data_IF_982748966978
#
_entry.id   IF_982748966978
#
_cell.length_a   1.000
_cell.length_b   1.000
_cell.length_c   1.000
_cell.angle_alpha   90.00
_cell.angle_beta   90.00
_cell.angle_gamma   90.00
#
_symmetry.space_group_name_H-M   'P 1'
#
loop_
_entity.id
_entity.type
_entity.pdbx_description
1 polymer ?
#
# COMPACT_ATOMS: atom_id res chain seq x y z
N UNK A 1 3.06 19.63 -6.14
CA UNK A 1 1.99 19.42 -6.16
C UNK A 1 1.69 18.24 -7.10
N UNK A 2 0.75 17.35 -7.26
CA UNK A 2 0.25 16.32 -7.58
C UNK A 2 -0.13 16.51 -9.14
N UNK A 3 0.15 15.51 -10.08
CA UNK A 3 0.01 15.68 -11.50
C UNK A 3 -1.81 15.64 -11.43
N UNK A 4 -2.10 16.02 -12.65
CA UNK A 4 -3.67 15.60 -13.20
C UNK A 4 -4.35 14.28 -13.11
N UNK A 5 -5.33 14.35 -13.08
CA UNK A 5 -5.62 12.42 -12.86
C UNK A 5 -5.03 11.66 -14.07
N UNK A 6 -5.38 12.24 -15.70
CA UNK A 6 -5.05 11.54 -17.43
C UNK A 6 -3.73 11.48 -16.72
N UNK A 7 -2.48 12.41 -16.15
CA UNK A 7 -1.16 12.15 -15.92
C UNK A 7 -0.58 11.26 -15.07
N UNK A 8 -1.43 11.02 -14.35
CA UNK A 8 -1.28 9.81 -13.01
C UNK A 8 -2.00 8.65 -13.87
N UNK A 9 -2.74 8.52 -14.39
CA UNK A 9 -3.44 6.83 -15.13
C UNK A 9 -2.45 7.13 -15.80
N UNK A 10 -1.42 8.03 -16.81
CA UNK A 10 -0.51 7.54 -17.46
C UNK A 10 0.36 6.92 -16.38
N UNK A 11 0.84 7.43 -15.95
CA UNK A 11 1.80 7.31 -14.72
C UNK A 11 2.22 6.26 -14.74
N UNK A 12 0.91 5.51 -14.06
CA UNK A 12 1.03 4.33 -13.30
C UNK A 12 0.42 3.30 -14.73
N UNK A 13 0.14 3.37 -15.46
CA UNK A 13 -0.22 2.68 -17.03
C UNK A 13 0.93 1.64 -17.30
N UNK A 14 2.50 2.16 -16.94
CA UNK A 14 3.54 1.90 -16.88
C UNK A 14 4.18 0.77 -16.23
N UNK A 15 3.37 0.29 -15.20
CA UNK A 15 3.88 -0.66 -13.84
C UNK A 15 3.03 -1.99 -14.52
N UNK A 16 2.23 -1.83 -15.57
CA UNK A 16 1.72 -3.09 -16.42
C UNK A 16 2.13 -3.15 -17.81
N UNK A 17 3.97 -2.73 -17.94
CA UNK A 17 4.42 -2.98 -18.94
C UNK A 17 5.42 -3.90 -18.47
N UNK A 18 5.94 -4.49 -19.59
CA UNK A 18 7.50 -5.13 -19.24
C UNK A 18 8.44 -4.36 -18.88
N UNK A 19 8.26 -2.71 -19.37
CA UNK A 19 9.40 -1.65 -18.33
C UNK A 19 8.61 -0.96 -17.40
N UNK A 20 8.53 -0.88 -16.17
CA UNK A 20 7.83 0.21 -15.64
C UNK A 20 8.81 1.27 -15.44
N UNK A 21 10.14 1.21 -15.89
CA UNK A 21 11.11 2.44 -15.80
C UNK A 21 10.37 4.28 -15.69
N UNK A 22 9.51 4.46 -16.37
CA UNK A 22 9.21 5.45 -16.28
C UNK A 22 8.02 5.93 -15.38
N UNK A 23 7.40 4.72 -14.76
CA UNK A 23 7.03 5.16 -13.47
C UNK A 23 7.86 5.42 -12.06
N UNK A 24 9.18 4.69 -12.07
CA UNK A 24 10.29 4.81 -10.96
C UNK A 24 10.70 5.99 -11.22
N UNK A 25 10.81 6.65 -12.59
CA UNK A 25 11.79 7.74 -12.50
C UNK A 25 11.19 8.86 -12.24
N UNK A 26 9.77 8.88 -12.07
CA UNK A 26 8.81 9.56 -11.13
C UNK A 26 8.87 9.40 -9.44
N UNK A 27 9.68 8.46 -9.00
CA UNK A 27 9.61 8.29 -7.70
C UNK A 27 10.86 8.73 -7.02
N UNK A 28 10.85 9.39 -6.24
CA UNK A 28 12.64 9.96 -5.18
C UNK A 28 12.91 8.49 -4.68
N UNK A 29 14.24 8.38 -4.68
CA UNK A 29 15.38 7.93 -4.44
C UNK A 29 14.84 7.96 -2.63
N UNK A 30 14.22 9.04 -2.14
CA UNK A 30 14.44 8.81 -0.84
C UNK A 30 12.89 8.85 -0.71
N UNK A 31 12.10 8.28 -1.30
CA UNK A 31 10.24 7.81 -1.11
C UNK A 31 10.00 6.84 0.05
N UNK A 32 9.44 7.27 1.13
CA UNK A 32 8.92 6.75 2.22
C UNK A 32 7.65 5.82 1.69
N UNK A 33 7.99 4.80 1.64
CA UNK A 33 6.99 3.51 1.23
C UNK A 33 6.35 2.26 2.43
N UNK A 34 5.49 2.78 2.73
CA UNK A 34 4.36 1.89 3.47
C UNK A 34 3.68 1.19 2.91
N UNK A 35 3.81 -0.52 3.24
CA UNK A 35 3.08 -1.12 2.49
C UNK A 35 2.63 -1.87 3.97
N UNK A 36 1.44 -1.45 3.87
CA UNK A 36 0.41 -2.00 5.36
C UNK A 36 0.00 -3.38 5.27
N UNK A 37 0.54 -4.02 6.25
CA UNK A 37 -0.04 -5.33 6.86
C UNK A 37 -1.61 -5.03 7.66
N UNK A 38 -1.51 -6.45 7.80
CA UNK A 38 -2.86 -6.90 8.91
C UNK A 38 -2.04 -6.46 10.63
N UNK A 39 -2.33 -5.73 11.28
CA UNK A 39 -2.00 -5.89 12.74
C UNK A 39 -3.00 -7.12 13.40
N UNK A 40 -2.36 -7.98 13.86
CA UNK A 40 -2.78 -8.87 15.23
C UNK A 40 -2.73 -7.96 16.39
N UNK A 41 -3.91 -7.96 16.54
CA UNK A 41 -3.70 -7.27 18.13
C UNK A 41 -3.63 -8.87 19.17
N UNK A 42 -2.68 -8.82 19.73
CA UNK A 42 -2.39 -10.03 20.61
C UNK A 42 -3.62 -10.15 21.90
N UNK A 43 -4.29 -11.20 22.21
CA UNK A 43 -5.19 -11.64 22.62
C UNK A 43 -5.50 -10.96 24.45
N UNK A 44 -4.30 -10.71 24.65
CA UNK A 44 -4.44 -9.45 25.62
C UNK A 44 -4.58 -8.54 25.96
N UNK A 45 -5.27 -7.45 24.98
CA UNK A 45 -5.92 -6.44 24.56
C UNK A 45 -7.11 -6.27 24.30
N UNK A 46 -7.89 -6.99 24.31
CA UNK A 46 -9.39 -7.14 23.95
C UNK A 46 -10.01 -6.01 25.06
N UNK A 47 -10.14 -4.83 24.91
CA UNK A 47 -10.98 -4.02 25.42
C UNK A 47 -12.27 -4.04 25.04
N UNK A 48 -13.31 -5.01 25.21
CA UNK A 48 -14.44 -4.46 25.08
C UNK A 48 -15.47 -3.76 25.15
N UNK A 49 -15.96 -2.42 24.89
CA UNK A 49 -16.73 -1.11 25.23
C UNK A 49 -18.09 -2.23 24.65
N UNK A 50 -18.80 -2.73 25.21
CA UNK A 50 -20.18 -3.16 25.12
C UNK A 50 -21.04 -1.98 25.12
N UNK A 51 -21.44 -1.77 23.79
CA UNK A 51 -22.51 -0.71 23.30
C UNK A 51 -23.81 -1.13 24.29
N UNK A 52 -23.81 -1.06 25.16
CA UNK A 52 -25.22 -1.16 26.34
C UNK A 52 -25.88 0.44 26.11
N UNK A 53 -26.79 0.63 25.08
CA UNK A 53 -27.52 1.93 24.80
C UNK A 53 -28.72 2.24 26.20
N UNK A 54 -27.81 2.39 27.40
CA UNK A 54 -28.25 3.42 28.12
C UNK A 54 -27.81 4.04 29.11
N UNK A 55 -27.16 5.13 28.17
CA UNK A 55 -27.65 6.36 29.33
C UNK A 55 -27.16 8.01 28.11
N UNK A 56 -27.96 9.20 28.00
CA UNK A 56 -27.26 10.26 27.26
C UNK A 56 -26.21 10.81 27.75
N UNK A 57 -26.04 10.72 28.61
CA UNK A 57 -25.00 12.08 29.34
C UNK A 57 -24.06 11.38 29.57
N UNK A 58 -23.12 11.55 28.62
CA UNK A 58 -21.29 11.04 29.04
C UNK A 58 -20.32 11.97 28.56
N UNK A 59 -19.60 12.60 28.72
CA UNK A 59 -18.96 13.56 28.67
C UNK A 59 -17.35 13.15 27.60
N UNK A 60 -17.36 13.30 26.14
CA UNK A 60 -16.83 12.92 25.35
C UNK A 60 -15.61 13.85 25.48
N UNK A 61 -14.50 12.86 26.31
CA UNK A 61 -12.93 13.40 26.70
C UNK A 61 -12.25 12.53 26.60
N UNK A 62 -12.12 11.08 26.00
CA UNK A 62 -11.21 10.11 26.17
C UNK A 62 -11.16 9.56 24.84
N UNK A 63 -11.56 9.82 23.14
CA UNK A 63 -10.92 10.17 22.11
C UNK A 63 -10.09 9.77 21.71
N UNK A 64 -9.12 8.53 21.55
CA UNK A 64 -7.75 8.27 20.50
C UNK A 64 -6.88 9.88 20.53
N UNK A 65 -5.91 9.87 21.64
CA UNK A 65 -5.07 10.32 21.35
C UNK A 65 -4.05 9.07 20.59
N UNK A 66 -4.21 8.94 19.32
CA UNK A 66 -3.06 7.99 18.71
C UNK A 66 -1.87 9.60 18.49
N UNK A 67 -0.99 9.09 18.64
CA UNK A 67 -0.21 10.20 17.91
C UNK A 67 0.38 9.93 17.05
N UNK A 68 0.39 11.20 15.75
CA UNK A 68 0.19 10.99 14.26
C UNK A 68 1.76 10.42 13.78
N UNK A 69 2.94 10.12 14.67
CA UNK A 69 3.85 10.34 14.91
C UNK A 69 5.25 8.95 15.11
N UNK A 70 3.79 7.98 15.34
CA UNK A 70 4.70 6.35 16.04
C UNK A 70 4.34 5.33 14.71
N UNK A 71 5.92 4.91 14.28
CA UNK A 71 5.61 4.07 13.03
C UNK A 71 4.94 2.89 13.53
N UNK A 72 4.11 2.52 12.14
CA UNK A 72 2.97 1.29 11.94
C UNK A 72 3.78 0.66 11.91
N UNK A 73 3.76 -0.41 13.30
CA UNK A 73 4.72 -1.65 13.22
C UNK A 73 4.69 -2.48 12.12
N UNK A 74 5.30 -2.62 11.52
CA UNK A 74 5.42 -3.70 10.57
C UNK A 74 4.69 -4.45 10.46
N UNK A 75 3.66 -4.96 9.39
CA UNK A 75 2.20 -5.86 9.52
C UNK A 75 3.14 -7.45 9.69
N UNK A 76 2.06 -8.28 9.98
CA UNK A 76 2.37 -9.85 10.06
C UNK A 76 2.36 -10.25 8.73
N UNK A 77 3.07 -9.74 7.36
CA UNK A 77 2.91 -10.40 6.15
C UNK A 77 4.70 -10.59 5.79
N UNK A 78 4.82 -11.20 4.75
CA UNK A 78 6.39 -10.75 4.26
C UNK A 78 6.96 -9.95 3.41
N UNK A 79 5.89 -9.02 3.01
CA UNK A 79 5.86 -7.70 2.40
C UNK A 79 5.46 -6.67 2.85
N UNK A 80 5.06 -6.30 4.42
CA UNK A 80 4.84 -5.16 5.10
C UNK A 80 5.78 -4.68 5.56
N UNK A 81 6.02 -3.65 5.33
CA UNK A 81 6.89 -2.78 5.89
C UNK A 81 7.09 -1.31 6.14
N UNK A 82 7.91 0.14 6.58
CA UNK A 82 7.77 1.06 6.54
C UNK A 82 9.39 1.34 6.09
N UNK A 83 9.55 1.47 4.32
CA UNK A 83 10.86 1.66 3.77
C UNK A 83 10.62 2.78 3.37
N UNK A 84 12.30 4.00 3.62
CA UNK A 84 12.96 5.06 3.49
C UNK A 84 13.26 5.19 2.29
N UNK A 85 13.58 4.00 1.38
CA UNK A 85 14.41 4.66 0.37
C UNK A 85 13.38 3.46 -0.80
N UNK A 86 13.49 3.70 -2.67
CA UNK A 86 13.13 3.59 -3.44
C UNK A 86 13.37 1.97 -3.23
N UNK A 87 14.82 2.00 -3.08
CA UNK A 87 15.90 0.59 -3.27
C UNK A 87 15.33 -0.10 -1.89
N UNK A 88 15.19 0.14 -1.46
CA UNK A 88 14.64 -0.29 0.35
C UNK A 88 13.24 -1.51 -0.15
N UNK A 89 12.39 -0.60 -0.41
CA UNK A 89 11.13 -1.25 -1.05
C UNK A 89 11.13 -2.24 -1.98
N UNK A 90 12.21 -2.12 -3.05
CA UNK A 90 12.46 -2.99 -4.48
C UNK A 90 13.16 -4.03 -3.52
N UNK A 91 13.98 -4.24 -2.77
CA UNK A 91 14.70 -5.57 -2.36
C UNK A 91 13.43 -6.06 -1.16
N UNK A 92 12.85 -5.35 -0.25
CA UNK A 92 11.99 -5.84 0.71
C UNK A 92 10.69 -6.61 -0.01
N UNK A 93 9.89 -5.62 -0.30
CA UNK A 93 8.16 -6.11 -0.66
C UNK A 93 8.22 -6.55 -1.78
N UNK A 94 9.10 -5.88 -2.92
CA UNK A 94 9.22 -6.35 -4.39
C UNK A 94 9.37 -7.51 -4.54
N UNK A 95 10.47 -7.49 -4.05
CA UNK A 95 11.37 -8.97 -4.04
C UNK A 95 10.99 -10.24 -3.34
N UNK A 96 10.22 -10.10 -2.01
CA UNK A 96 9.63 -11.06 -1.71
C UNK A 96 8.53 -11.64 -2.63
N UNK A 97 7.79 -10.69 -3.49
CA UNK A 97 6.78 -10.96 -4.26
C UNK A 97 7.26 -12.11 -5.91
N UNK A 98 8.17 -11.37 -6.31
CA UNK A 98 9.18 -11.86 -7.21
C UNK A 98 9.82 -13.10 -6.98
N UNK A 99 10.11 -13.29 -5.52
CA UNK A 99 10.12 -14.85 -5.33
C UNK A 99 9.07 -16.02 -5.77
N UNK A 100 8.15 -15.60 -5.54
CA UNK A 100 6.48 -16.50 -5.07
C UNK A 100 5.67 -16.62 -7.09
N UNK A 101 6.10 -15.65 -7.64
CA UNK A 101 5.44 -15.39 -9.13
C UNK A 101 6.36 -16.05 -9.93
N UNK A 102 5.54 -16.24 -11.13
CA UNK A 102 5.90 -17.26 -12.41
C UNK A 102 6.27 -15.99 -13.32
N UNK A 103 5.76 -14.98 -13.16
CA UNK A 103 6.41 -13.85 -14.51
C UNK A 103 5.97 -12.52 -13.07
N UNK A 104 6.78 -11.32 -13.57
CA UNK A 104 6.54 -10.53 -13.01
C UNK A 104 5.26 -9.61 -12.85
N UNK A 105 5.04 -8.93 -12.16
CA UNK A 105 3.72 -8.56 -11.92
C UNK A 105 3.26 -7.41 -12.51
N UNK A 106 2.49 -7.93 -13.44
CA UNK A 106 1.73 -6.67 -14.36
C UNK A 106 0.34 -5.91 -13.91
N UNK A 107 0.76 -4.88 -13.26
CA UNK A 107 -0.32 -4.09 -12.25
C UNK A 107 -1.18 -2.94 -13.30
N UNK A 108 -2.63 -3.35 -13.30
CA UNK A 108 -3.51 -2.59 -14.37
C UNK A 108 -4.45 -1.35 -13.37
N UNK A 109 -4.42 -0.09 -13.88
CA UNK A 109 -5.02 0.70 -13.31
C UNK A 109 -6.72 0.57 -13.71
N UNK A 110 -7.11 0.68 -12.02
CA UNK A 110 -8.82 1.00 -12.31
C UNK A 110 -8.98 2.06 -12.20
N UNK A 111 -8.92 2.82 -11.10
CA UNK A 111 -9.18 4.07 -11.08
C UNK A 111 -8.25 5.05 -10.16
N UNK A 112 -8.30 6.14 -10.62
CA UNK A 112 -7.65 7.43 -9.72
C UNK A 112 -8.51 8.61 -9.28
N UNK A 113 -7.97 8.80 -7.95
CA UNK A 113 -9.35 9.66 -7.38
C UNK A 113 -8.12 10.77 -6.64
N UNK A 114 -8.92 12.20 -6.55
CA UNK A 114 -7.98 13.38 -6.69
C UNK A 114 -6.23 13.66 -7.31
N UNK A 115 -5.35 14.00 -6.88
CA UNK A 115 -5.13 14.65 -7.75
C UNK A 115 -5.33 16.60 -8.20
N UNK A 116 -4.48 16.76 -9.28
CA UNK A 116 -4.37 18.11 -9.86
C UNK A 116 -3.19 19.00 -9.37
N UNK A 117 -3.10 19.93 -9.95
CA UNK A 117 -2.19 21.35 -9.57
C UNK A 117 -2.48 21.73 -8.03
N UNK A 118 -3.46 21.78 -7.45
CA UNK A 118 -3.96 22.22 -5.87
C UNK A 118 -3.90 21.25 -4.93
N UNK A 119 -3.74 19.66 -5.26
CA UNK A 119 -3.54 18.84 -4.40
C UNK A 119 -2.31 18.49 -4.00
N UNK A 120 -1.66 17.39 -3.26
CA UNK A 120 -0.65 17.16 -2.90
C UNK A 120 -0.61 15.14 -2.97
N UNK A 121 -1.85 15.11 -2.50
CA UNK A 121 -2.55 13.39 -2.59
C UNK A 121 -3.08 13.13 -3.85
N UNK A 122 -3.06 11.94 -4.10
CA UNK A 122 -3.58 11.16 -4.78
C UNK A 122 -4.29 9.75 -5.04
N UNK A 123 -5.09 9.38 -4.85
CA UNK A 123 -4.99 7.53 -4.97
C UNK A 123 -4.87 6.72 -5.91
N UNK A 124 -4.35 5.74 -6.34
CA UNK A 124 -4.65 4.87 -7.82
C UNK A 124 -4.86 3.56 -6.97
N UNK A 125 -6.25 3.43 -7.43
CA UNK A 125 -6.68 1.59 -7.68
C UNK A 125 -6.14 1.02 -8.61
N UNK A 126 -5.60 0.00 -7.97
CA UNK A 126 -4.63 -1.02 -9.14
C UNK A 126 -5.25 -2.74 -9.08
N UNK A 127 -5.25 -2.99 -9.72
CA UNK A 127 -5.35 -4.77 -10.10
C UNK A 127 -4.24 -5.53 -10.82
N UNK A 128 -3.94 -6.47 -10.40
CA UNK A 128 -2.92 -7.58 -11.06
C UNK A 128 -3.67 -8.66 -11.03
N UNK A 129 -3.94 -9.88 -11.93
CA UNK A 129 -4.28 -10.83 -12.19
C UNK A 129 -2.81 -11.83 -12.50
N UNK A 130 -2.22 -12.30 -11.43
CA UNK A 130 -0.80 -13.18 -11.23
C UNK A 130 -1.07 -14.72 -11.40
N UNK A 131 0.18 -15.17 -11.40
CA UNK A 131 -0.06 -16.32 -11.26
C UNK A 131 1.16 -17.46 -10.09
N UNK A 132 1.28 -17.79 -9.44
CA UNK A 132 2.35 -17.72 -7.94
C UNK A 132 3.08 -19.14 -9.43
N UNK A 133 4.55 -19.32 -8.53
CA UNK A 133 4.94 -20.82 -9.37
C UNK A 133 4.87 -22.13 -9.12
N UNK A 134 3.72 -22.39 -8.52
CA UNK A 134 3.31 -23.25 -8.12
C UNK A 134 1.95 -23.52 -8.30
N UNK A 135 1.69 -22.61 -9.31
CA UNK A 135 0.29 -22.91 -10.21
C UNK A 135 -0.90 -21.91 -9.21
N UNK A 136 -1.00 -21.39 -8.12
CA UNK A 136 -1.88 -20.73 -7.65
C UNK A 136 -2.23 -19.29 -7.83
N UNK A 137 -3.73 -19.45 -8.10
CA UNK A 137 -3.98 -18.11 -8.91
C UNK A 137 -3.71 -17.08 -7.76
N UNK A 138 -3.02 -15.70 -7.93
CA UNK A 138 -2.75 -14.64 -6.62
C UNK A 138 -3.88 -13.31 -8.17
N UNK A 139 -4.93 -13.07 -7.87
CA UNK A 139 -5.93 -12.21 -7.78
C UNK A 139 -5.27 -10.57 -6.86
N UNK A 140 -4.70 -10.18 -7.08
CA UNK A 140 -4.69 -8.84 -5.93
C UNK A 140 -5.19 -7.45 -6.68
N UNK A 141 -5.79 -6.87 -5.78
CA UNK A 141 -6.19 -5.68 -5.92
C UNK A 141 -5.29 -4.66 -4.42
N UNK A 142 -5.32 -3.65 -5.41
CA UNK A 142 -4.22 -2.63 -4.26
C UNK A 142 -4.79 -1.27 -4.29
N UNK A 143 -4.49 -0.66 -3.60
CA UNK A 143 -4.92 1.01 -3.31
C UNK A 143 -3.48 1.76 -2.73
N UNK A 144 -3.44 2.48 -4.07
CA UNK A 144 -1.95 3.33 -3.15
C UNK A 144 -2.44 4.37 -3.31
N UNK A 145 -2.00 5.39 -2.04
CA UNK A 145 -2.18 6.43 -2.06
C UNK A 145 -0.63 7.11 -1.47
N UNK A 146 -0.66 7.88 -2.82
CA UNK A 146 0.71 8.50 -3.12
C UNK A 146 0.72 10.36 -3.10
N UNK A 147 1.77 10.69 -2.15
CA UNK A 147 2.21 12.24 -2.32
C UNK A 147 2.75 12.45 -3.27
N UNK A 148 2.84 13.69 -3.46
CA UNK A 148 3.67 14.49 -4.75
C UNK A 148 4.55 15.95 -4.00
N UNK A 149 5.83 15.70 -4.33
CA UNK A 149 6.49 17.06 -3.71
C UNK A 149 6.09 18.36 -4.98
N UNK A 150 6.56 19.23 -5.07
CA UNK A 150 6.41 20.39 -5.98
C UNK A 150 6.49 20.50 -7.05
N UNK A 151 7.52 19.24 -7.63
CA UNK A 151 8.13 18.92 -8.98
C UNK A 151 6.89 18.15 -9.78
N UNK A 152 5.96 17.26 -8.84
CA UNK A 152 5.40 16.09 -9.48
C UNK A 152 6.13 14.85 -9.29
N UNK A 153 6.75 14.75 -8.10
CA UNK A 153 7.60 13.41 -7.81
C UNK A 153 6.83 12.95 -6.81
N UNK A 154 6.88 11.59 -6.58
CA UNK A 154 6.25 10.50 -5.31
C UNK A 154 7.30 10.83 -4.54
N UNK A 155 6.83 11.33 -3.44
CA UNK A 155 7.66 11.20 -2.53
C UNK A 155 7.61 10.73 -1.08
N UNK A 156 5.99 10.04 -1.09
CA UNK A 156 5.03 8.95 -0.06
C UNK A 156 4.41 8.33 -0.74
N UNK A 157 4.41 6.86 -0.47
CA UNK A 157 3.20 6.11 -0.55
C UNK A 157 2.60 5.26 -0.01
N UNK A 158 1.10 4.99 0.40
CA UNK A 158 0.68 3.85 1.26
C UNK A 158 0.38 2.83 0.43
N UNK A 159 0.96 1.44 0.64
CA UNK A 159 0.15 0.66 -0.42
C UNK A 159 -0.50 -0.32 0.37
N UNK A 160 -1.88 0.11 0.43
CA UNK A 160 -3.25 -1.05 0.89
C UNK A 160 -3.03 -2.12 -0.39
N UNK A 161 -3.18 -3.60 0.44
CA UNK A 161 -2.63 -4.87 -0.32
C UNK A 161 -3.74 -5.85 0.51
N UNK A 162 -3.88 -7.22 -0.57
CA UNK A 162 -4.60 -8.34 0.93
C UNK A 162 -3.77 -8.95 1.31
N UNK A 163 -3.56 -8.57 2.25
CA UNK A 163 -2.19 -8.90 3.29
C UNK A 163 -2.28 -10.72 3.30
N UNK A 164 -3.69 -11.55 3.26
CA UNK A 164 -3.51 -12.26 3.87
C UNK A 164 -3.67 -13.44 2.40
N UNK A 165 -4.03 -13.50 1.29
CA UNK A 165 -3.30 -13.84 0.02
C UNK A 165 -2.15 -13.74 0.14
N UNK A 166 -0.92 -12.26 -0.32
CA UNK A 166 0.07 -12.61 0.66
C UNK A 166 0.82 -14.00 1.01
N UNK A 167 0.17 -13.68 2.22
CA UNK A 167 0.81 -15.11 3.06
C UNK A 167 0.53 -16.17 2.63
N UNK A 168 -1.03 -16.41 2.38
CA UNK A 168 -1.29 -17.97 1.70
C UNK A 168 0.18 -18.21 0.24
N UNK A 169 0.36 -17.27 -0.11
CA UNK A 169 0.97 -17.45 -1.47
C UNK A 169 2.47 -17.49 -1.25
N UNK A 170 3.02 -16.82 0.14
CA UNK A 170 4.69 -17.41 0.45
C UNK A 170 4.56 -18.87 0.66
N UNK A 171 3.39 -18.80 1.66
CA UNK A 171 3.70 -20.01 2.43
C UNK A 171 3.16 -21.15 1.77
N UNK A 172 2.22 -21.13 0.34
CA UNK A 172 2.39 -22.43 -0.16
C UNK A 172 3.65 -22.45 -1.89
N UNK A 173 4.58 -21.50 -1.20
CA UNK A 173 5.98 -21.46 -2.61
C UNK A 173 6.85 -21.69 -1.90
N UNK A 174 6.83 -21.52 -0.15
CA UNK A 174 8.55 -21.47 0.48
C UNK A 174 8.68 -22.76 0.10
#
# INVERSE_FOLDING_TARGET
>A
MAPTKTEIETLCSHLGTSDPSPFFDRVSPDVVWDVMGTYTLPSSHLYYSTWTRKNPTLHLSHWLTYPPHRHFPSGDHPAAGHFTSLEAWKQGALGTINQILREPLALKVVNVVGGGRDQEWALVELEANAVCKNGMPYPQRYAWVMRFDETGIIVQVRAYLDSALVQKAVDSNS
#
